data_IF_536441537346
#
_entry.id   IF_536441537346
#
_cell.length_a   1.000
_cell.length_b   1.000
_cell.length_c   1.000
_cell.angle_alpha   90.00
_cell.angle_beta   90.00
_cell.angle_gamma   90.00
#
_symmetry.space_group_name_H-M   'P 1'
#
loop_
_entity.id
_entity.type
_entity.pdbx_description
1 polymer ?
#
# COMPACT_ATOMS: atom_id res chain seq x y z
N UNK A 1 11.35 -4.44 -10.99
CA UNK A 1 11.51 -3.51 -10.54
C UNK A 1 12.56 -3.20 -10.29
N UNK A 2 13.18 -2.40 -9.54
CA UNK A 2 14.96 -1.75 -9.62
C UNK A 2 15.49 -2.67 -8.08
N UNK A 3 16.37 -3.01 -8.82
CA UNK A 3 17.20 -3.84 -7.08
C UNK A 3 17.49 -2.33 -6.19
N UNK A 4 16.44 -2.90 -4.90
CA UNK A 4 16.69 -2.39 -3.70
C UNK A 4 15.28 -2.28 -3.07
N UNK A 5 14.23 -2.86 -3.92
CA UNK A 5 12.92 -2.23 -3.42
C UNK A 5 12.51 -3.69 -2.96
N UNK A 6 11.90 -4.10 -1.52
CA UNK A 6 11.49 -5.62 -1.20
C UNK A 6 9.50 -5.21 -1.25
N UNK A 7 9.31 -6.33 -1.84
CA UNK A 7 7.78 -6.44 -1.23
C UNK A 7 7.84 -6.87 -0.24
N UNK A 8 7.09 -6.18 0.56
CA UNK A 8 6.71 -6.52 2.17
C UNK A 8 5.07 -6.76 2.45
N UNK A 9 4.38 -6.41 1.36
CA UNK A 9 2.85 -7.14 1.35
C UNK A 9 1.97 -6.78 -0.17
N UNK A 10 1.13 -7.83 -0.40
CA UNK A 10 -0.10 -7.67 -1.60
C UNK A 10 -1.29 -7.47 -1.33
N UNK A 11 -2.28 -7.42 -2.10
CA UNK A 11 -3.78 -7.35 -1.69
C UNK A 11 -3.82 -7.01 -0.07
N UNK A 12 -3.62 -5.87 0.50
CA UNK A 12 -3.83 -5.90 1.76
C UNK A 12 -5.28 -5.00 1.97
N UNK A 13 -5.66 -5.90 2.84
CA UNK A 13 -7.60 -5.40 3.00
C UNK A 13 -7.69 -5.11 4.76
N UNK A 14 -8.50 -4.06 5.06
CA UNK A 14 -8.93 -3.58 5.96
C UNK A 14 -9.63 -3.10 6.30
N UNK A 15 -10.63 -2.52 7.21
CA UNK A 15 -12.32 -2.16 7.76
C UNK A 15 -12.01 -0.91 6.74
N UNK A 16 -10.64 -0.12 6.50
CA UNK A 16 -10.48 1.30 6.06
C UNK A 16 -10.44 1.79 4.68
N UNK A 17 -9.66 -0.29 4.21
CA UNK A 17 -9.75 0.06 2.75
C UNK A 17 -8.96 -0.99 2.09
N UNK A 18 -8.38 -1.15 0.81
CA UNK A 18 -7.20 -2.21 0.37
C UNK A 18 -6.35 -1.24 -0.48
N UNK A 19 -5.08 -1.84 -0.20
CA UNK A 19 -3.98 -1.71 -0.49
C UNK A 19 -3.35 -2.55 -1.60
N UNK A 20 -2.88 -2.16 -2.91
CA UNK A 20 -2.55 -3.23 -3.90
C UNK A 20 -1.16 -3.65 -4.00
N UNK A 21 -0.10 -3.14 -3.50
CA UNK A 21 1.49 -3.49 -2.91
C UNK A 21 2.15 -2.40 -2.01
N UNK A 22 2.96 -2.84 -1.24
CA UNK A 22 3.66 -2.38 -0.26
C UNK A 22 4.92 -2.60 -0.72
N UNK A 23 5.90 -1.96 -0.91
CA UNK A 23 7.43 -1.72 -1.28
C UNK A 23 7.97 -1.58 0.02
N UNK A 24 8.88 -2.04 0.88
CA UNK A 24 10.19 -1.13 1.51
C UNK A 24 11.25 -0.64 0.45
N UNK A 25 11.32 0.46 0.58
CA UNK A 25 12.65 0.72 -0.01
C UNK A 25 13.42 1.51 1.27
N UNK A 26 14.27 0.88 1.49
CA UNK A 26 15.31 1.32 2.26
C UNK A 26 14.83 1.41 3.57
N UNK A 27 13.77 0.92 4.45
CA UNK A 27 13.02 1.72 5.44
C UNK A 27 11.76 2.55 5.42
N UNK A 28 11.57 3.03 3.87
CA UNK A 28 10.36 3.90 3.43
C UNK A 28 9.71 2.56 2.95
N UNK A 29 8.36 2.95 3.79
CA UNK A 29 6.94 2.20 3.25
C UNK A 29 6.02 3.15 2.05
N UNK A 30 6.72 2.05 0.71
CA UNK A 30 5.60 3.29 -0.43
C UNK A 30 4.89 1.74 -0.74
N UNK A 31 3.84 3.10 -1.00
CA UNK A 31 2.34 2.06 -1.63
C UNK A 31 2.22 2.36 -2.71
N UNK A 32 2.14 1.42 -3.83
CA UNK A 32 2.10 1.36 -5.14
C UNK A 32 0.53 0.70 -5.48
N UNK A 33 0.03 1.68 -6.14
CA UNK A 33 -1.91 1.37 -6.98
C UNK A 33 -1.78 0.84 -7.92
N UNK A 34 -1.90 -0.24 -8.19
CA UNK A 34 -2.22 -0.91 -9.44
C UNK A 34 -3.45 -0.90 -10.10
N UNK A 35 -2.93 0.30 -11.46
CA UNK A 35 -4.02 0.66 -12.42
C UNK A 35 -4.16 0.28 -13.97
N UNK A 36 -5.07 -1.24 -14.23
CA UNK A 36 -5.04 -1.60 -15.32
C UNK A 36 -5.65 -1.00 -16.64
N UNK A 37 -5.00 -0.48 -17.63
CA UNK A 37 -5.51 0.52 -18.73
C UNK A 37 -5.85 -1.03 -20.37
N UNK A 38 -6.78 -0.92 -20.82
CA UNK A 38 -6.81 -1.60 -21.83
C UNK A 38 -6.54 -0.66 -22.98
N UNK A 39 -7.19 0.78 -22.70
CA UNK A 39 -7.26 1.51 -23.74
C UNK A 39 -6.78 2.70 -23.15
N UNK A 40 -6.00 4.41 -23.95
CA UNK A 40 -5.33 5.20 -23.35
C UNK A 40 -6.92 6.32 -23.54
N UNK A 41 -8.41 6.08 -23.52
CA UNK A 41 -9.19 7.09 -23.40
C UNK A 41 -10.08 7.37 -22.13
N UNK A 42 -9.69 6.58 -21.05
CA UNK A 42 -9.76 6.78 -20.12
C UNK A 42 -8.87 7.46 -18.84
N UNK A 43 -9.51 8.67 -18.00
CA UNK A 43 -8.26 9.30 -17.58
C UNK A 43 -6.92 9.25 -17.07
N UNK A 44 -6.02 10.01 -16.68
CA UNK A 44 -4.68 9.74 -16.22
C UNK A 44 -4.20 9.01 -14.88
N UNK A 45 -3.71 8.12 -14.51
CA UNK A 45 -3.36 7.79 -13.18
C UNK A 45 -3.58 8.49 -12.27
N UNK A 46 -2.92 9.91 -12.11
CA UNK A 46 -2.98 11.13 -11.69
C UNK A 46 -4.57 11.18 -11.29
N UNK A 47 -5.27 11.25 -12.45
CA UNK A 47 -6.65 11.87 -11.84
C UNK A 47 -7.78 10.56 -11.69
N UNK A 48 -7.20 9.14 -11.26
CA UNK A 48 -7.11 8.18 -10.41
C UNK A 48 -7.01 8.65 -9.10
N UNK A 49 -6.15 9.03 -8.93
CA UNK A 49 -5.68 9.24 -7.02
C UNK A 49 -6.41 10.57 -6.49
N UNK A 50 -8.21 10.81 -6.56
CA UNK A 50 -9.00 11.41 -5.98
C UNK A 50 -8.63 11.54 -4.47
N UNK A 51 -9.08 13.04 -3.90
CA UNK A 51 -8.81 13.21 -2.47
C UNK A 51 -9.59 11.88 -1.65
N UNK A 52 -10.62 11.05 -1.56
CA UNK A 52 -11.50 10.48 -1.43
C UNK A 52 -10.80 8.88 -1.02
N UNK A 53 -9.91 8.37 -2.31
CA UNK A 53 -9.11 7.62 -2.57
C UNK A 53 -7.79 7.85 -1.59
N UNK A 54 -7.26 8.91 -1.75
CA UNK A 54 -6.09 9.24 -0.44
C UNK A 54 -6.22 9.06 1.01
N UNK A 55 -7.39 9.65 0.95
CA UNK A 55 -8.15 9.71 2.52
C UNK A 55 -7.97 7.72 3.04
N UNK A 56 -8.49 7.01 2.15
CA UNK A 56 -8.79 5.56 2.10
C UNK A 56 -7.45 5.07 2.18
N UNK A 57 -6.41 5.26 1.41
CA UNK A 57 -4.94 4.85 1.08
C UNK A 57 -4.51 5.02 2.25
N UNK A 58 -3.93 6.22 3.11
CA UNK A 58 -3.94 6.65 4.24
C UNK A 58 -4.25 6.42 5.66
N UNK A 59 -5.91 5.55 5.23
CA UNK A 59 -5.92 5.20 6.50
C UNK A 59 -5.58 3.57 6.83
N UNK A 60 -5.87 3.36 5.60
CA UNK A 60 -5.52 1.76 5.55
C UNK A 60 -3.72 1.53 5.88
N UNK A 61 -2.76 2.21 5.36
CA UNK A 61 -1.30 2.43 5.21
C UNK A 61 -1.16 2.63 7.03
N UNK A 62 -1.68 3.86 7.61
CA UNK A 62 -1.95 3.44 9.69
C UNK A 62 -2.15 2.23 9.77
N UNK A 63 -3.65 2.07 9.28
CA UNK A 63 -3.32 0.30 9.89
C UNK A 63 -2.57 -0.74 9.76
N UNK A 64 -2.00 -0.84 8.37
CA UNK A 64 -1.53 -1.69 8.06
C UNK A 64 0.26 -1.40 9.14
N UNK A 65 0.90 0.09 9.16
CA UNK A 65 2.28 -0.12 10.02
C UNK A 65 1.88 -0.34 11.74
N UNK A 66 0.62 -0.12 12.20
CA UNK A 66 0.24 -0.14 13.87
C UNK A 66 -0.07 -2.27 13.67
N UNK A 67 -0.59 -2.57 12.93
CA UNK A 67 -0.63 -4.35 12.73
C UNK A 67 0.73 -5.77 12.25
N UNK A 68 1.11 -4.61 11.67
CA UNK A 68 2.74 -4.79 11.32
C UNK A 68 3.26 -4.91 12.69
N UNK A 69 3.63 -4.00 13.33
CA UNK A 69 4.17 -3.52 14.68
C UNK A 69 3.81 -4.61 16.15
N UNK A 70 2.42 -4.55 16.37
CA UNK A 70 1.97 -5.74 17.08
C UNK A 70 2.60 -7.24 16.93
N UNK A 71 2.38 -7.66 15.75
CA UNK A 71 3.51 -9.09 14.51
C UNK A 71 4.61 -8.91 15.30
N UNK A 72 5.68 -7.74 15.29
CA UNK A 72 6.46 -8.11 15.31
C UNK A 72 6.87 -7.95 16.69
N UNK A 73 6.47 -7.73 17.75
CA UNK A 73 6.27 -7.33 18.93
C UNK A 73 6.00 -8.51 19.52
N UNK A 74 4.68 -9.08 19.23
CA UNK A 74 4.25 -10.75 19.55
C UNK A 74 5.17 -11.41 19.21
N UNK A 75 6.31 -11.40 17.98
CA UNK A 75 7.20 -12.56 17.49
C UNK A 75 8.77 -12.16 17.94
N UNK A 76 8.41 -11.63 18.85
CA UNK A 76 10.00 -10.98 19.69
C UNK A 76 9.39 -11.70 21.41
N UNK A 77 8.72 -11.50 21.68
CA UNK A 77 7.74 -12.08 22.79
C UNK A 77 7.55 -13.63 22.72
N UNK A 78 7.85 -14.57 21.79
CA UNK A 78 7.39 -15.93 21.27
C UNK A 78 9.02 -16.42 21.15
#
# INVERSE_FOLDING_TARGET
MQQGQVLVGRNYRCKWGELDLLMDEQGVLVIVEVRYRKNDRYGSALESITAAKQARIIAATKHYIVAKKLISQLGLML
#
